data_IF_979904890519
#
_entry.id   IF_979904890519
#
_cell.length_a   1.000
_cell.length_b   1.000
_cell.length_c   1.000
_cell.angle_alpha   90.00
_cell.angle_beta   90.00
_cell.angle_gamma   90.00
#
_symmetry.space_group_name_H-M   'P 1'
#
loop_
_entity.id
_entity.type
_entity.pdbx_description
1 polymer ?
#
# COMPACT_ATOMS: atom_id res chain seq x y z
N UNK A 1 -64.01 4.88 -19.72
CA UNK A 1 -63.67 4.48 -17.96
C UNK A 1 -62.18 4.29 -18.23
N UNK A 2 -61.26 5.91 -17.69
CA UNK A 2 -60.49 5.47 -17.50
C UNK A 2 -59.79 5.04 -16.00
N UNK A 3 -59.18 3.97 -15.44
CA UNK A 3 -58.32 3.30 -14.35
C UNK A 3 -57.67 4.58 -14.23
N UNK A 4 -57.70 4.87 -12.41
CA UNK A 4 -56.85 5.93 -12.03
C UNK A 4 -55.13 5.62 -12.00
N UNK A 5 -54.09 6.62 -11.83
CA UNK A 5 -52.94 6.36 -11.58
C UNK A 5 -52.41 5.47 -10.62
N UNK A 6 -51.33 4.41 -10.95
CA UNK A 6 -50.84 3.49 -9.47
C UNK A 6 -50.13 5.10 -8.87
N UNK A 7 -50.53 5.08 -7.47
CA UNK A 7 -49.87 5.68 -6.77
C UNK A 7 -47.94 5.52 -6.91
N UNK A 8 -46.82 6.11 -7.20
CA UNK A 8 -45.82 5.62 -7.77
C UNK A 8 -44.53 6.35 -6.55
N UNK A 9 -45.21 6.94 -5.27
CA UNK A 9 -44.35 7.09 -3.62
C UNK A 9 -44.84 6.70 -2.91
N UNK A 10 -43.66 5.62 -2.34
CA UNK A 10 -43.24 5.08 -1.37
C UNK A 10 -43.71 6.08 -0.38
N UNK A 11 -44.35 6.25 0.93
CA UNK A 11 -44.54 6.89 2.02
C UNK A 11 -42.91 6.98 2.92
N UNK A 12 -42.52 7.58 3.05
CA UNK A 12 -41.51 8.25 4.18
C UNK A 12 -41.39 7.00 5.28
N UNK A 13 -41.95 6.56 6.09
CA UNK A 13 -42.22 5.74 6.93
C UNK A 13 -41.75 4.29 6.20
N UNK A 14 -42.33 4.02 4.85
CA UNK A 14 -42.21 2.32 4.41
C UNK A 14 -40.69 2.48 3.53
N UNK A 15 -40.45 3.30 2.98
CA UNK A 15 -38.83 3.54 2.36
C UNK A 15 -38.20 3.35 3.83
N UNK A 16 -38.16 3.84 4.85
CA UNK A 16 -37.25 3.93 6.39
C UNK A 16 -37.88 2.45 6.77
N UNK A 17 -38.47 1.83 6.44
CA UNK A 17 -38.76 0.37 7.25
C UNK A 17 -38.28 -0.55 6.34
N UNK A 18 -38.40 -0.50 4.95
CA UNK A 18 -37.58 -1.36 3.56
C UNK A 18 -36.31 -1.19 4.32
N UNK A 19 -35.58 0.01 4.39
CA UNK A 19 -34.05 0.35 4.12
C UNK A 19 -33.85 -0.73 5.65
N UNK A 20 -34.68 -0.07 6.52
CA UNK A 20 -34.41 -1.02 7.98
C UNK A 20 -34.33 -2.61 7.85
N UNK A 21 -35.44 -3.47 6.99
CA UNK A 21 -35.30 -4.99 7.01
C UNK A 21 -34.08 -5.17 5.80
N UNK A 22 -34.00 -4.42 5.01
CA UNK A 22 -32.85 -4.56 3.89
C UNK A 22 -31.33 -4.44 4.26
N UNK A 23 -31.56 -3.71 5.85
CA UNK A 23 -30.44 -3.73 6.30
C UNK A 23 -29.93 -5.36 6.55
N UNK A 24 -31.14 -5.83 7.20
CA UNK A 24 -30.49 -6.97 8.01
C UNK A 24 -30.36 -8.26 6.70
N UNK A 25 -30.62 -7.94 6.28
CA UNK A 25 -30.84 -9.22 4.52
C UNK A 25 -29.35 -9.04 3.86
N UNK A 26 -28.19 -8.52 4.19
CA UNK A 26 -26.95 -7.87 3.65
C UNK A 26 -26.48 -8.87 4.29
N UNK A 27 -26.65 -10.25 3.63
CA UNK A 27 -25.90 -11.36 3.49
C UNK A 27 -24.84 -11.53 2.75
N UNK A 28 -23.49 -10.81 3.07
CA UNK A 28 -22.54 -10.87 1.81
C UNK A 28 -22.14 -11.74 1.16
N UNK A 29 -22.50 -11.59 -0.26
CA UNK A 29 -22.21 -12.80 -1.19
C UNK A 29 -20.77 -13.45 -1.51
N UNK A 30 -20.45 -14.16 -0.58
CA UNK A 30 -19.03 -14.68 -0.99
C UNK A 30 -19.04 -15.87 -1.71
N UNK A 31 -17.80 -16.18 -2.22
CA UNK A 31 -17.39 -17.57 -3.22
C UNK A 31 -16.32 -17.92 -2.28
N UNK A 32 -16.79 -19.42 -2.08
CA UNK A 32 -15.57 -20.07 -1.55
C UNK A 32 -14.73 -20.30 -2.44
N UNK A 33 -13.10 -20.53 -2.20
CA UNK A 33 -11.76 -20.83 -2.84
C UNK A 33 -11.34 -21.59 -2.88
N UNK A 34 -10.83 -21.94 -1.30
CA UNK A 34 -10.22 -23.09 -0.96
C UNK A 34 -9.59 -23.02 0.85
N UNK A 35 -9.08 -24.23 1.25
CA UNK A 35 -9.36 -24.35 2.92
C UNK A 35 -7.84 -24.81 2.78
N UNK A 36 -6.74 -24.22 3.60
CA UNK A 36 -5.32 -24.27 4.08
C UNK A 36 -5.34 -26.03 4.80
N UNK A 37 -4.14 -26.30 5.29
CA UNK A 37 -3.91 -27.40 5.95
C UNK A 37 -4.28 -27.58 7.58
N UNK A 38 -5.04 -25.79 7.82
CA UNK A 38 -4.98 -25.16 9.59
C UNK A 38 -6.83 -25.60 9.72
N UNK A 39 -7.11 -25.98 7.99
CA UNK A 39 -8.56 -25.85 7.96
C UNK A 39 -9.45 -24.51 8.10
N UNK A 40 -8.54 -23.08 7.90
CA UNK A 40 -9.10 -21.85 7.67
C UNK A 40 -9.70 -22.28 6.15
N UNK A 41 -11.09 -21.85 6.28
CA UNK A 41 -11.64 -21.44 4.83
C UNK A 41 -11.13 -20.19 4.35
N UNK A 42 -11.40 -19.58 2.98
CA UNK A 42 -10.87 -18.53 2.35
C UNK A 42 -12.05 -18.19 1.27
N UNK A 43 -12.21 -17.06 1.08
CA UNK A 43 -13.72 -16.53 0.02
C UNK A 43 -13.02 -14.99 -0.05
N UNK A 44 -13.79 -15.61 -1.70
CA UNK A 44 -13.53 -13.77 -2.15
C UNK A 44 -15.19 -13.30 -1.93
N UNK A 45 -15.30 -12.07 -1.41
CA UNK A 45 -15.95 -11.22 -1.08
C UNK A 45 -16.66 -10.67 -2.39
N UNK A 46 -17.43 -10.98 -3.09
CA UNK A 46 -18.59 -10.47 -4.88
C UNK A 46 -19.22 -9.27 -4.34
N UNK A 47 -19.65 -8.74 -2.84
CA UNK A 47 -20.88 -7.77 -2.56
C UNK A 47 -20.01 -6.26 -2.68
N UNK A 48 -20.39 -4.83 -3.25
CA UNK A 48 -19.57 -3.43 -2.80
C UNK A 48 -18.48 -3.63 -3.62
N UNK A 49 -17.94 -4.38 -4.23
CA UNK A 49 -16.48 -3.86 -5.34
C UNK A 49 -16.96 -3.17 -5.97
N UNK A 50 -16.76 -1.82 -6.23
CA UNK A 50 -16.40 -0.91 -7.45
C UNK A 50 -15.41 -1.71 -8.46
N UNK A 51 -15.46 -1.45 -9.93
CA UNK A 51 -14.97 -2.33 -10.60
C UNK A 51 -13.46 -2.13 -10.69
N UNK A 52 -12.71 -3.08 -10.05
CA UNK A 52 -11.10 -3.07 -9.95
C UNK A 52 -10.76 -3.88 -8.54
N UNK A 53 -11.60 -3.42 -7.29
CA UNK A 53 -10.97 -4.02 -5.85
C UNK A 53 -11.96 -5.65 -5.91
N UNK A 54 -10.57 -5.94 -5.89
CA UNK A 54 -11.83 -7.89 -5.03
C UNK A 54 -11.26 -7.60 -3.49
N UNK A 55 -12.07 -7.73 -2.59
CA UNK A 55 -12.19 -8.07 -1.04
C UNK A 55 -12.17 -9.37 -1.27
N UNK A 56 -11.24 -9.95 -0.22
CA UNK A 56 -10.36 -11.11 0.12
C UNK A 56 -10.20 -11.24 1.56
N UNK A 57 -11.05 -12.69 2.59
CA UNK A 57 -11.18 -12.74 3.46
C UNK A 57 -11.30 -14.36 3.90
N UNK A 58 -10.71 -14.66 5.51
CA UNK A 58 -10.97 -15.79 6.17
C UNK A 58 -11.87 -15.97 6.63
N UNK A 59 -11.83 -17.20 6.92
CA UNK A 59 -12.76 -17.94 8.42
C UNK A 59 -12.10 -18.56 9.19
N UNK A 60 -11.82 -18.86 10.37
CA UNK A 60 -10.67 -19.73 11.31
C UNK A 60 -12.18 -20.82 11.59
N UNK A 61 -11.68 -21.70 11.90
CA UNK A 61 -12.50 -23.33 12.07
C UNK A 61 -12.98 -22.66 13.37
N UNK A 62 -14.26 -23.06 13.05
CA UNK A 62 -15.53 -22.85 14.38
C UNK A 62 -14.99 -23.56 16.11
N UNK A 63 -14.15 -24.34 15.66
CA UNK A 63 -13.24 -25.30 17.14
C UNK A 63 -12.27 -24.45 18.11
N UNK A 64 -11.81 -22.66 17.21
CA UNK A 64 -10.58 -22.61 17.38
C UNK A 64 -10.99 -21.15 18.10
N UNK A 65 -10.40 -21.14 19.87
CA UNK A 65 -10.39 -19.47 20.31
C UNK A 65 -9.71 -18.65 19.76
N UNK A 66 -8.07 -18.92 19.44
CA UNK A 66 -6.94 -18.00 18.86
C UNK A 66 -7.26 -17.97 17.21
N UNK A 67 -7.58 -17.50 16.51
CA UNK A 67 -7.19 -17.43 14.90
C UNK A 67 -5.76 -17.88 14.58
N UNK A 68 -5.83 -19.30 14.42
CA UNK A 68 -4.20 -19.26 13.63
C UNK A 68 -3.65 -18.83 12.31
N UNK A 69 -2.68 -17.98 12.29
CA UNK A 69 -2.23 -17.31 11.08
C UNK A 69 -2.10 -18.22 9.98
N UNK A 70 -3.05 -17.58 8.80
CA UNK A 70 -2.93 -18.20 7.37
C UNK A 70 -1.32 -18.37 7.25
N UNK A 71 -1.10 -19.42 6.38
CA UNK A 71 0.34 -19.89 5.17
C UNK A 71 0.52 -18.59 4.43
N UNK A 72 1.91 -18.59 4.33
CA UNK A 72 2.47 -17.33 4.23
C UNK A 72 1.95 -17.25 2.66
N UNK A 73 1.11 -17.89 1.75
CA UNK A 73 0.90 -17.90 0.28
C UNK A 73 -0.64 -17.52 0.26
N UNK A 74 -1.22 -17.84 1.65
CA UNK A 74 -2.63 -17.46 1.77
C UNK A 74 -2.67 -15.99 2.06
N UNK A 75 -2.01 -15.53 2.90
CA UNK A 75 -1.53 -14.00 3.28
C UNK A 75 -1.04 -12.90 2.21
N UNK A 76 -0.44 -13.43 0.95
CA UNK A 76 -0.11 -12.70 0.14
C UNK A 76 -1.42 -12.85 -1.00
N UNK A 77 -2.09 -14.06 -1.30
CA UNK A 77 -3.16 -13.46 -2.23
C UNK A 77 -4.63 -13.16 -1.15
N UNK A 78 -4.75 -13.16 0.07
CA UNK A 78 -5.23 -11.82 1.00
C UNK A 78 -5.11 -10.60 1.03
N UNK A 79 -3.90 -10.69 0.68
CA UNK A 79 -3.27 -8.87 0.59
C UNK A 79 -3.41 -8.32 -0.51
N UNK A 80 -4.16 -9.54 -1.59
CA UNK A 80 -4.01 -8.59 -3.25
C UNK A 80 -2.55 -8.57 -3.73
N UNK A 81 -1.19 -8.84 -3.14
CA UNK A 81 0.44 -9.14 -3.69
C UNK A 81 -0.35 -10.24 -5.29
N UNK A 82 -0.98 -10.85 -4.81
CA UNK A 82 -1.20 -12.55 -5.71
C UNK A 82 -2.16 -12.44 -6.62
N UNK A 83 -2.11 -12.52 -7.88
CA UNK A 83 -3.54 -12.33 -8.22
C UNK A 83 -4.38 -13.66 -8.03
N UNK A 84 -4.08 -15.34 -8.03
CA UNK A 84 -4.70 -16.45 -8.34
C UNK A 84 -4.59 -17.21 -6.29
N UNK A 85 -5.42 -18.05 -5.97
CA UNK A 85 -5.19 -18.56 -4.98
C UNK A 85 -3.72 -19.37 -5.01
N UNK A 86 -3.39 -19.70 -4.03
CA UNK A 86 -2.33 -20.83 -4.27
C UNK A 86 -2.91 -22.09 -4.28
N UNK A 87 -1.88 -23.09 -5.00
CA UNK A 87 -2.16 -24.33 -5.53
C UNK A 87 -1.52 -25.32 -4.53
N UNK A 88 -2.44 -26.63 -4.23
CA UNK A 88 -2.09 -27.62 -2.95
C UNK A 88 -0.53 -27.94 -3.36
N UNK A 89 -0.19 -28.05 -4.89
CA UNK A 89 1.17 -28.68 -5.21
C UNK A 89 2.59 -27.67 -4.50
N UNK A 90 2.42 -26.61 -4.74
CA UNK A 90 2.70 -25.00 -4.77
C UNK A 90 2.71 -25.58 -3.32
N UNK A 91 2.30 -25.21 -2.50
CA UNK A 91 2.17 -25.13 -0.68
C UNK A 91 3.20 -26.47 -0.48
N UNK A 92 3.33 -27.65 -0.68
CA UNK A 92 4.03 -28.85 -0.73
C UNK A 92 5.56 -28.51 -0.98
N UNK A 93 5.24 -27.58 -2.29
CA UNK A 93 7.20 -27.46 -2.76
C UNK A 93 7.39 -26.49 -1.99
N UNK A 94 6.73 -25.93 -1.33
CA UNK A 94 7.24 -24.79 -0.34
C UNK A 94 7.59 -24.81 0.73
N UNK A 95 6.69 -26.03 1.55
CA UNK A 95 7.14 -26.88 2.78
C UNK A 95 8.41 -27.16 2.06
N UNK A 96 8.66 -28.34 1.60
CA UNK A 96 9.75 -29.26 1.36
C UNK A 96 11.04 -28.12 1.47
N UNK A 97 10.99 -27.02 0.51
CA UNK A 97 12.03 -25.95 0.21
C UNK A 97 12.42 -25.63 1.85
N UNK A 98 11.19 -25.49 2.69
CA UNK A 98 11.71 -24.55 3.93
C UNK A 98 12.20 -25.51 5.24
N UNK A 99 11.64 -26.87 4.91
CA UNK A 99 12.29 -27.84 6.15
C UNK A 99 14.20 -28.24 5.45
N UNK A 100 14.65 -27.93 4.38
CA UNK A 100 15.36 -28.29 3.63
C UNK A 100 16.39 -27.12 3.44
N UNK A 101 15.94 -26.30 3.80
CA UNK A 101 16.53 -24.88 4.41
C UNK A 101 16.99 -24.85 5.21
N UNK A 102 16.06 -25.11 6.40
CA UNK A 102 16.67 -25.36 7.61
C UNK A 102 17.28 -26.20 8.63
N UNK A 103 17.56 -27.76 7.46
CA UNK A 103 18.12 -28.42 7.50
C UNK A 103 19.71 -27.66 7.05
N UNK A 104 19.63 -27.13 5.78
CA UNK A 104 20.99 -26.72 5.92
C UNK A 104 21.74 -25.60 6.56
N UNK A 105 20.89 -24.99 7.24
CA UNK A 105 20.87 -23.67 8.19
C UNK A 105 21.52 -24.24 8.95
N UNK A 106 21.18 -25.45 10.36
CA UNK A 106 22.13 -25.77 11.26
C UNK A 106 23.04 -27.00 10.73
N UNK A 107 22.97 -27.26 10.46
CA UNK A 107 24.65 -27.81 9.37
C UNK A 107 25.46 -26.62 9.21
N UNK A 108 24.97 -25.45 8.45
CA UNK A 108 25.72 -24.23 8.34
C UNK A 108 26.32 -23.98 9.29
N UNK A 109 25.58 -23.57 10.96
CA UNK A 109 25.80 -23.46 11.67
C UNK A 109 26.65 -23.84 12.81
N UNK A 110 26.42 -25.37 12.65
CA UNK A 110 27.56 -26.25 13.28
C UNK A 110 28.96 -26.65 12.70
N UNK A 111 29.08 -26.35 11.53
CA UNK A 111 30.23 -26.10 10.91
C UNK A 111 30.91 -24.92 10.75
N UNK A 112 30.35 -23.52 11.22
CA UNK A 112 30.85 -22.21 11.10
C UNK A 112 31.31 -22.41 12.36
N UNK A 113 32.77 -21.60 12.33
CA UNK A 113 33.70 -21.14 13.97
C UNK A 113 33.07 -20.28 13.85
N UNK A 114 32.88 -20.06 15.38
CA UNK A 114 32.26 -18.97 16.40
C UNK A 114 33.20 -17.76 15.98
N UNK A 115 33.23 -16.97 15.14
CA UNK A 115 33.92 -15.98 15.44
C UNK A 115 33.02 -14.82 16.02
N UNK A 116 33.80 -14.86 17.53
CA UNK A 116 33.75 -13.74 18.01
C UNK A 116 34.08 -12.42 17.18
N UNK A 117 33.57 -11.73 16.55
CA UNK A 117 33.51 -10.03 16.40
C UNK A 117 34.06 -9.74 17.72
N UNK A 118 35.14 -9.10 17.94
CA UNK A 118 35.96 -8.56 18.74
C UNK A 118 35.77 -6.94 18.40
N UNK A 119 35.45 -6.56 17.07
CA UNK A 119 35.55 -5.06 16.75
C UNK A 119 34.35 -4.73 16.58
N UNK A 120 33.96 -2.98 16.09
CA UNK A 120 32.79 -2.12 16.29
C UNK A 120 32.36 -3.16 15.05
N UNK A 121 31.19 -3.85 14.61
CA UNK A 121 30.04 -4.20 13.78
C UNK A 121 30.13 -2.95 12.74
N UNK A 122 29.71 -3.18 11.72
CA UNK A 122 30.00 -2.52 10.50
C UNK A 122 28.61 -1.23 10.05
N UNK A 123 28.05 -1.73 11.12
CA UNK A 123 27.09 -0.56 11.60
C UNK A 123 27.56 0.48 12.78
N UNK A 124 28.34 0.35 13.14
CA UNK A 124 29.14 0.70 14.30
C UNK A 124 30.22 1.90 13.87
N UNK A 125 30.65 1.33 12.92
CA UNK A 125 31.93 2.48 11.98
C UNK A 125 31.04 3.11 10.81
N UNK A 126 30.11 2.71 10.75
CA UNK A 126 29.17 3.80 9.86
C UNK A 126 28.75 4.80 10.45
N UNK A 127 28.68 4.85 11.88
CA UNK A 127 28.45 5.78 13.12
C UNK A 127 29.37 6.34 13.44
N UNK A 128 30.44 5.54 13.43
CA UNK A 128 31.96 6.80 13.92
C UNK A 128 32.14 7.36 12.39
N UNK A 129 32.03 6.56 11.24
CA UNK A 129 32.43 7.92 10.06
C UNK A 129 30.94 8.83 9.29
N UNK A 130 30.13 9.05 10.45
CA UNK A 130 28.83 10.10 10.36
C UNK A 130 29.22 11.09 11.45
N UNK A 131 29.51 10.52 12.47
CA UNK A 131 30.29 11.78 14.11
C UNK A 131 31.96 12.58 13.38
N UNK A 132 32.59 11.21 12.20
CA UNK A 132 34.19 12.05 11.91
C UNK A 132 33.31 13.14 11.04
N UNK A 133 32.49 13.97 10.30
CA UNK A 133 32.28 15.16 10.09
C UNK A 133 32.32 15.23 8.60
N UNK A 134 32.18 13.94 8.21
CA UNK A 134 32.05 13.98 6.24
C UNK A 134 30.10 14.18 6.13
N UNK A 135 30.13 16.01 6.02
CA UNK A 135 28.93 15.92 5.09
C UNK A 135 28.94 15.44 3.57
N UNK A 136 28.16 14.81 3.71
CA UNK A 136 27.48 14.71 2.05
C UNK A 136 28.24 15.74 1.25
N UNK A 137 28.90 15.44 0.37
CA UNK A 137 29.38 16.62 -0.93
C UNK A 137 28.26 17.82 -1.41
N UNK A 138 28.13 18.90 -0.69
CA UNK A 138 27.37 19.86 -0.77
C UNK A 138 28.07 20.55 -2.22
N UNK A 139 27.32 20.57 -3.03
CA UNK A 139 27.26 21.14 -4.34
C UNK A 139 27.20 22.24 -4.69
N UNK A 140 28.28 23.37 -4.85
CA UNK A 140 27.58 24.74 -4.75
C UNK A 140 26.83 24.70 -5.64
N UNK A 141 26.12 26.09 -5.61
CA UNK A 141 24.79 26.45 -6.31
C UNK A 141 25.78 26.82 -7.51
N UNK A 142 27.05 27.35 -7.86
CA UNK A 142 27.52 27.44 -9.14
C UNK A 142 27.50 26.02 -10.29
N UNK A 143 27.55 24.72 -9.26
CA UNK A 143 27.96 23.49 -9.97
C UNK A 143 26.35 23.16 -10.91
N UNK A 144 24.98 23.78 -10.10
CA UNK A 144 23.95 23.74 -10.55
C UNK A 144 23.56 24.40 -12.11
N UNK A 145 24.31 25.53 -12.44
CA UNK A 145 24.17 26.20 -13.69
C UNK A 145 24.39 25.85 -15.01
N UNK A 146 24.51 24.32 -14.83
CA UNK A 146 24.87 23.44 -16.04
C UNK A 146 23.74 22.54 -16.51
N UNK A 147 21.95 23.40 -16.34
CA UNK A 147 21.11 22.74 -16.38
C UNK A 147 20.59 23.60 -17.80
N UNK A 148 20.59 22.91 -19.06
CA UNK A 148 20.28 23.94 -20.30
C UNK A 148 18.84 24.45 -19.86
N UNK A 149 18.60 25.78 -19.67
CA UNK A 149 17.26 26.65 -19.53
C UNK A 149 16.55 26.96 -18.15
N UNK A 150 18.02 27.19 -16.95
CA UNK A 150 17.34 27.44 -15.89
C UNK A 150 18.03 29.13 -15.94
N UNK A 151 16.88 30.01 -15.47
CA UNK A 151 17.27 31.36 -15.46
C UNK A 151 18.10 31.46 -14.57
N UNK A 152 19.12 32.53 -14.84
CA UNK A 152 20.03 32.79 -14.18
C UNK A 152 19.09 33.95 -12.89
N UNK A 153 20.15 34.54 -12.10
CA UNK A 153 19.74 35.30 -10.95
C UNK A 153 19.60 36.40 -11.78
N UNK A 154 20.52 37.17 -12.34
CA UNK A 154 20.57 38.15 -13.11
C UNK A 154 19.42 38.07 -13.76
N UNK A 155 19.10 37.54 -14.85
CA UNK A 155 17.84 37.58 -15.32
C UNK A 155 16.77 37.42 -15.20
N UNK A 156 16.24 36.78 -13.82
CA UNK A 156 15.28 37.48 -12.68
C UNK A 156 15.01 38.47 -12.60
N UNK A 157 15.94 39.08 -12.17
CA UNK A 157 16.42 40.67 -11.55
C UNK A 157 16.10 41.49 -12.54
N UNK A 158 16.43 41.20 -14.01
CA UNK A 158 16.08 42.19 -14.76
C UNK A 158 14.56 42.05 -15.43
N UNK A 159 14.05 40.64 -15.40
CA UNK A 159 12.69 40.65 -15.06
C UNK A 159 11.99 41.25 -14.38
N UNK A 160 12.00 41.32 -12.82
CA UNK A 160 11.26 41.78 -12.09
C UNK A 160 11.32 43.55 -12.14
N UNK A 161 12.61 44.26 -12.55
CA UNK A 161 13.14 45.78 -12.79
C UNK A 161 11.92 46.28 -14.01
N UNK A 162 11.80 45.07 -14.97
CA UNK A 162 10.90 45.32 -16.20
C UNK A 162 10.00 45.34 -15.79
N UNK A 163 9.10 44.51 -14.73
CA UNK A 163 7.30 44.77 -14.25
C UNK A 163 7.63 45.53 -13.77
N UNK A 164 8.31 45.94 -12.80
CA UNK A 164 8.32 47.59 -11.86
C UNK A 164 7.84 48.56 -12.96
N UNK A 165 8.90 48.50 -13.73
CA UNK A 165 9.53 49.34 -14.71
C UNK A 165 7.55 49.98 -15.42
N UNK A 166 7.25 48.62 -15.76
CA UNK A 166 6.03 48.53 -16.79
C UNK A 166 4.47 48.92 -16.11
N UNK A 167 4.68 49.00 -14.78
CA UNK A 167 3.98 48.93 -13.74
C UNK A 167 3.95 50.53 -12.88
N UNK A 168 4.48 51.14 -13.21
CA UNK A 168 4.97 52.50 -13.03
C UNK A 168 4.57 53.62 -13.93
N UNK A 169 4.45 53.17 -15.38
CA UNK A 169 4.53 53.53 -16.32
C UNK A 169 2.69 53.45 -16.29
N UNK A 170 2.19 52.65 -16.13
CA UNK A 170 0.42 52.35 -16.33
C UNK A 170 0.19 53.06 -15.10
N UNK A 171 0.78 53.57 -14.09
CA UNK A 171 0.31 54.39 -12.84
C UNK A 171 0.60 56.14 -13.47
N UNK A 172 0.98 56.38 -14.24
CA UNK A 172 1.51 57.67 -14.75
C UNK A 172 0.47 57.92 -15.97
N UNK A 173 0.25 56.67 -16.86
CA UNK A 173 -1.11 57.01 -18.19
C UNK A 173 -2.06 56.97 -17.74
N UNK A 174 -2.80 57.04 -16.05
CA UNK A 174 -4.22 57.07 -16.11
C UNK A 174 -3.92 58.10 -14.80
N UNK A 175 -3.96 60.03 -14.76
CA UNK A 175 -4.38 60.28 -13.59
C UNK A 175 -5.85 60.91 -13.95
N UNK A 176 -6.75 60.64 -12.54
CA UNK A 176 -8.08 60.82 -12.04
C UNK A 176 -8.30 62.41 -12.70
#
# INVERSE_FOLDING_TARGET
MSKPPVPTRIGPFLKMWHDFWGSFSRVKKRKFVGEDSAGNRFYEILEGNRKGNVNRGFEPPPDVEVPSEPPVEWRAWLNKSRRFPPSDEEIQLNILKQQAQLVQNTETEKKAPMIVSTGPGAAETDKRRNVAGKEYPKYTEEEYEGIAGAKTREQLEREQKEGKWKNNERKKSNPT
#
